data_IF_047614731026
#
_entry.id   IF_047614731026
#
_cell.length_a   1.000
_cell.length_b   1.000
_cell.length_c   1.000
_cell.angle_alpha   90.00
_cell.angle_beta   90.00
_cell.angle_gamma   90.00
#
_symmetry.space_group_name_H-M   'P 1'
#
loop_
_entity.id
_entity.type
_entity.pdbx_description
1 polymer ?
#
# COMPACT_ATOMS: atom_id res chain seq x y z
N UNK A 1 2.95 -7.35 15.32
CA UNK A 1 1.79 -8.45 14.84
C UNK A 1 0.99 -7.57 13.51
N UNK A 2 -0.04 -6.51 13.37
CA UNK A 2 -0.49 -5.90 12.51
C UNK A 2 0.02 -5.63 10.83
N UNK A 3 1.47 -5.24 10.93
CA UNK A 3 1.80 -4.84 9.97
C UNK A 3 2.53 -6.25 9.56
N UNK A 4 3.33 -6.92 9.90
CA UNK A 4 3.92 -8.18 9.52
C UNK A 4 2.79 -9.64 9.59
N UNK A 5 2.15 -9.42 9.84
CA UNK A 5 0.61 -10.66 10.32
C UNK A 5 0.10 -10.98 8.55
N UNK A 6 0.40 -12.13 8.30
CA UNK A 6 -0.70 -12.49 6.74
C UNK A 6 -1.90 -12.91 7.34
N UNK A 7 -2.27 -13.21 6.15
CA UNK A 7 -3.73 -14.52 6.00
C UNK A 7 -3.89 -15.82 6.78
N UNK A 8 -4.81 -16.01 7.26
CA UNK A 8 -5.01 -17.56 7.38
C UNK A 8 -4.01 -17.98 8.22
N UNK A 9 -2.82 -19.35 7.80
CA UNK A 9 -1.64 -20.11 8.20
C UNK A 9 -0.56 -19.46 7.38
N UNK A 10 -0.38 -18.04 7.10
CA UNK A 10 0.28 -17.12 6.92
C UNK A 10 1.52 -17.89 5.13
N UNK A 11 1.14 -19.38 4.81
CA UNK A 11 1.81 -19.81 4.02
C UNK A 11 2.31 -19.20 2.86
N UNK A 12 1.43 -18.11 2.15
CA UNK A 12 1.55 -17.32 1.11
C UNK A 12 2.84 -16.60 1.37
N UNK A 13 2.84 -16.08 2.78
CA UNK A 13 4.22 -15.18 2.93
C UNK A 13 5.49 -16.00 2.60
N UNK A 14 5.33 -17.41 3.32
CA UNK A 14 6.90 -18.39 3.34
C UNK A 14 6.75 -18.70 2.01
N UNK A 15 5.40 -18.75 0.68
CA UNK A 15 5.86 -18.95 -0.74
C UNK A 15 6.26 -18.06 -1.49
N UNK A 16 6.01 -16.62 -1.15
CA UNK A 16 6.44 -14.96 -1.94
C UNK A 16 8.12 -15.46 -1.33
N UNK A 17 8.61 -15.41 -0.49
CA UNK A 17 9.94 -15.39 0.05
C UNK A 17 10.85 -16.30 -0.51
N UNK A 18 10.42 -17.95 -0.39
CA UNK A 18 10.82 -18.90 -1.17
C UNK A 18 10.73 -18.52 -2.86
N UNK A 19 9.81 -18.35 -3.13
CA UNK A 19 9.74 -18.17 -4.89
C UNK A 19 10.58 -16.90 -5.27
N UNK A 20 10.78 -15.72 -4.74
CA UNK A 20 12.20 -15.00 -4.65
C UNK A 20 13.78 -15.39 -4.14
N UNK A 21 13.37 -16.12 -3.49
CA UNK A 21 15.12 -17.00 -3.34
C UNK A 21 15.58 -18.13 -4.69
N UNK A 22 14.53 -18.42 -5.21
CA UNK A 22 14.52 -19.38 -6.35
C UNK A 22 15.16 -18.49 -7.46
N UNK A 23 14.95 -16.98 -7.71
CA UNK A 23 15.48 -16.24 -8.91
C UNK A 23 16.97 -16.55 -8.69
N UNK A 24 17.20 -17.42 -9.22
CA UNK A 24 19.38 -16.87 -9.76
C UNK A 24 19.64 -15.86 -11.25
N UNK A 25 20.50 -15.29 -10.65
CA UNK A 25 20.95 -14.26 -11.65
C UNK A 25 22.39 -14.84 -12.42
N UNK A 26 22.25 -14.61 -13.82
CA UNK A 26 23.49 -15.08 -14.64
C UNK A 26 24.64 -13.96 -14.63
N UNK A 27 25.58 -14.42 -14.04
CA UNK A 27 26.76 -13.00 -13.78
C UNK A 27 27.31 -13.57 -15.51
N UNK A 28 27.24 -12.26 -16.16
CA UNK A 28 28.62 -11.76 -16.96
C UNK A 28 29.30 -11.15 -16.68
N UNK A 29 30.73 -11.76 -17.28
CA UNK A 29 31.92 -11.26 -17.58
C UNK A 29 32.17 -10.35 -18.50
N UNK A 30 33.54 -9.72 -18.24
CA UNK A 30 34.17 -9.03 -19.53
C UNK A 30 33.50 -7.62 -19.84
N UNK A 31 32.46 -7.48 -19.00
CA UNK A 31 31.61 -5.90 -19.22
C UNK A 31 32.39 -4.66 -18.34
N UNK A 32 32.77 -3.49 -18.89
CA UNK A 32 33.13 -2.46 -18.65
C UNK A 32 31.37 -2.04 -17.52
N UNK A 33 31.75 -1.96 -16.32
CA UNK A 33 30.79 -1.53 -14.98
C UNK A 33 30.77 -0.72 -14.55
N UNK A 34 31.93 0.86 -15.03
CA UNK A 34 32.09 1.98 -14.26
C UNK A 34 31.14 2.44 -14.33
N UNK A 35 30.95 2.75 -15.53
CA UNK A 35 29.16 3.34 -15.55
C UNK A 35 28.48 2.56 -15.27
N UNK A 36 27.89 2.38 -14.31
CA UNK A 36 26.77 1.77 -13.90
C UNK A 36 25.65 2.70 -13.72
N UNK A 37 24.41 2.17 -13.72
CA UNK A 37 22.86 3.66 -13.48
C UNK A 37 21.98 2.52 -12.53
N UNK A 38 21.38 2.76 -11.79
CA UNK A 38 19.88 2.28 -11.55
C UNK A 38 18.97 2.99 -11.93
N UNK A 39 19.15 4.54 -12.47
CA UNK A 39 17.95 5.16 -12.99
C UNK A 39 17.21 4.53 -13.63
N UNK A 40 15.99 4.48 -13.55
CA UNK A 40 14.80 4.44 -14.19
C UNK A 40 13.95 5.13 -14.34
N UNK A 41 13.29 4.87 -15.90
CA UNK A 41 12.01 5.90 -16.28
C UNK A 41 10.88 4.63 -16.42
N UNK A 42 9.73 5.65 -15.29
CA UNK A 42 8.50 4.68 -15.19
C UNK A 42 6.95 6.10 -15.40
N UNK A 43 5.87 5.82 -15.43
CA UNK A 43 5.27 6.73 -15.41
C UNK A 43 5.38 8.18 -15.86
N UNK A 44 6.22 8.09 -16.49
CA UNK A 44 7.04 9.92 -17.39
C UNK A 44 8.11 10.07 -16.24
N UNK A 45 8.43 9.44 -14.73
CA UNK A 45 8.89 10.20 -14.02
C UNK A 45 10.00 9.60 -14.41
N UNK A 46 11.13 10.25 -13.86
CA UNK A 46 13.15 9.09 -13.90
C UNK A 46 13.03 9.02 -12.15
N UNK A 47 13.56 7.85 -11.88
CA UNK A 47 13.96 7.75 -10.93
C UNK A 47 14.97 7.36 -10.69
N UNK A 48 15.84 7.39 -9.62
CA UNK A 48 17.40 7.12 -9.39
C UNK A 48 17.51 5.72 -8.74
N UNK A 49 16.51 5.06 -8.54
CA UNK A 49 16.22 3.80 -8.45
C UNK A 49 15.16 2.78 -8.99
N UNK A 50 15.33 1.41 -9.36
CA UNK A 50 14.38 0.93 -9.49
C UNK A 50 13.14 0.36 -8.48
N UNK A 51 12.91 0.61 -7.76
CA UNK A 51 12.21 0.37 -6.47
C UNK A 51 11.58 1.86 -5.73
N UNK A 52 10.56 1.34 -4.90
CA UNK A 52 9.63 2.58 -4.15
C UNK A 52 9.34 1.62 -2.92
N UNK A 53 9.02 2.76 -1.89
CA UNK A 53 7.57 2.64 -0.84
C UNK A 53 6.47 2.17 -1.23
N UNK A 54 6.13 0.79 -0.66
CA UNK A 54 4.44 0.47 -1.13
C UNK A 54 3.45 0.68 -0.33
N UNK A 55 2.26 0.73 -0.19
CA UNK A 55 1.21 1.48 0.50
C UNK A 55 1.29 0.79 1.55
N UNK A 56 1.44 0.91 2.62
CA UNK A 56 1.05 0.84 4.34
C UNK A 56 0.28 1.17 4.84
N UNK A 57 -0.90 0.77 5.22
CA UNK A 57 -1.78 1.34 6.63
C UNK A 57 -1.12 1.73 8.15
N UNK A 58 -1.34 2.26 8.67
CA UNK A 58 -0.72 2.72 10.09
C UNK A 58 -0.29 2.10 10.28
N UNK A 59 1.37 3.08 9.68
CA UNK A 59 2.65 2.47 10.00
C UNK A 59 3.40 3.15 10.74
N UNK A 60 2.74 4.45 11.90
CA UNK A 60 3.07 4.78 13.38
C UNK A 60 2.79 4.14 14.17
N UNK A 61 1.96 2.75 13.46
CA UNK A 61 2.17 2.23 14.52
C UNK A 61 3.36 0.99 15.49
N UNK A 62 4.24 0.37 13.66
CA UNK A 62 5.32 0.24 14.16
C UNK A 62 5.98 1.47 14.47
N UNK A 63 6.27 2.23 14.68
CA UNK A 63 7.54 3.29 14.98
C UNK A 63 6.76 4.49 15.02
N UNK A 64 6.27 5.48 15.85
CA UNK A 64 6.15 6.57 16.21
C UNK A 64 7.09 7.56 14.97
N UNK A 65 5.95 7.90 13.88
CA UNK A 65 7.06 8.88 12.82
C UNK A 65 7.30 8.49 11.14
N UNK A 66 6.97 6.93 11.54
CA UNK A 66 7.35 6.15 10.08
C UNK A 66 7.03 6.50 9.26
N UNK A 67 5.69 6.46 8.76
CA UNK A 67 5.07 7.65 7.51
C UNK A 67 5.95 8.60 6.90
N UNK A 68 6.32 9.55 8.02
CA UNK A 68 6.83 10.72 7.90
C UNK A 68 8.52 10.34 7.74
N UNK A 69 8.92 9.04 7.92
CA UNK A 69 10.33 8.64 7.98
C UNK A 69 10.36 8.74 6.23
N UNK A 70 9.56 7.64 5.85
CA UNK A 70 9.24 6.85 4.52
C UNK A 70 9.39 7.92 3.41
N UNK A 71 8.35 8.93 3.80
CA UNK A 71 8.27 10.32 2.83
C UNK A 71 9.52 11.26 2.91
N UNK A 72 9.89 11.39 3.37
CA UNK A 72 11.64 12.07 3.56
C UNK A 72 12.74 10.90 3.13
N UNK A 73 12.79 10.13 3.10
CA UNK A 73 13.24 9.11 2.51
C UNK A 73 13.23 9.07 1.04
N UNK A 74 11.90 8.88 0.52
CA UNK A 74 11.79 8.77 -1.05
C UNK A 74 12.12 9.98 -1.79
N UNK A 75 11.72 11.08 -1.10
CA UNK A 75 12.20 12.51 -1.59
C UNK A 75 13.82 12.29 -1.88
N UNK A 76 14.19 12.23 -0.92
CA UNK A 76 16.20 12.08 -0.65
C UNK A 76 17.02 10.73 -1.62
N UNK A 77 16.12 10.07 -2.35
CA UNK A 77 16.84 9.03 -2.45
C UNK A 77 15.85 9.14 -4.29
N UNK A 78 15.11 10.06 -4.33
CA UNK A 78 14.25 9.90 -5.52
C UNK A 78 13.88 8.82 -6.25
N UNK A 79 12.53 8.38 -5.31
CA UNK A 79 11.71 7.17 -5.59
C UNK A 79 10.61 7.62 -5.31
N UNK A 80 9.57 7.14 -5.23
CA UNK A 80 8.37 6.92 -5.25
C UNK A 80 8.02 6.48 -4.18
N UNK A 81 6.75 7.02 -3.02
CA UNK A 81 6.60 6.48 -1.67
C UNK A 81 4.86 6.41 -2.05
N UNK A 82 4.30 5.30 -1.81
CA UNK A 82 2.73 5.34 -1.61
C UNK A 82 1.83 5.33 -0.38
N UNK A 83 1.33 6.27 -0.68
CA UNK A 83 0.51 7.25 0.73
C UNK A 83 -0.46 6.16 0.18
N UNK A 84 -1.15 5.06 1.83
CA UNK A 84 -2.32 4.50 2.04
C UNK A 84 -3.30 5.98 2.44
N UNK A 85 -5.03 5.30 1.87
CA UNK A 85 -5.61 6.14 2.01
C UNK A 85 -6.12 5.30 4.03
N UNK A 86 -5.35 4.31 4.48
CA UNK A 86 -5.36 4.75 6.01
C UNK A 86 -4.08 4.64 6.76
N UNK A 87 -3.28 5.95 5.89
CA UNK A 87 -2.41 6.47 6.61
C UNK A 87 -2.01 7.60 7.68
N UNK A 88 -1.68 7.09 8.99
CA UNK A 88 -1.57 7.81 10.33
C UNK A 88 -1.19 9.49 9.91
N UNK A 89 -0.51 9.63 8.25
CA UNK A 89 -0.28 11.25 8.51
C UNK A 89 -1.01 11.61 7.38
N UNK A 90 -1.84 12.30 7.25
CA UNK A 90 -2.65 12.95 6.38
C UNK A 90 -1.98 12.94 4.73
N UNK A 91 -2.41 12.83 3.49
CA UNK A 91 -2.14 13.17 2.29
C UNK A 91 -1.53 14.02 1.80
N UNK A 92 -2.30 15.07 2.29
CA UNK A 92 -1.44 16.42 2.27
C UNK A 92 0.10 17.00 2.83
N UNK A 93 0.07 16.45 4.12
CA UNK A 93 1.58 16.76 4.94
C UNK A 93 2.72 15.26 4.48
N UNK A 94 1.64 14.56 3.88
CA UNK A 94 2.61 13.24 3.15
C UNK A 94 3.50 13.58 1.91
N UNK A 95 2.64 14.46 1.21
CA UNK A 95 3.00 15.08 0.07
C UNK A 95 4.05 16.33 -0.35
N UNK A 96 3.91 17.25 0.92
CA UNK A 96 4.97 18.05 1.04
C UNK A 96 6.39 17.00 1.85
N UNK A 97 6.19 16.09 2.55
CA UNK A 97 6.92 15.70 3.28
C UNK A 97 8.25 15.12 2.27
N UNK A 98 7.27 14.47 1.62
CA UNK A 98 7.91 13.87 -0.09
C UNK A 98 8.46 14.52 -1.20
N UNK A 99 8.06 15.94 -0.75
CA UNK A 99 8.59 17.00 -1.99
C UNK A 99 8.15 16.66 -3.10
N UNK A 100 6.83 16.04 -3.20
CA UNK A 100 5.85 15.09 -4.17
C UNK A 100 6.14 13.91 -5.08
N UNK A 101 6.97 13.38 -4.44
CA UNK A 101 7.28 11.95 -4.65
C UNK A 101 6.20 10.94 -4.10
N UNK A 102 4.88 11.66 -3.60
CA UNK A 102 3.91 10.28 -3.23
C UNK A 102 3.15 10.10 -4.36
N UNK A 103 2.37 9.18 -4.58
CA UNK A 103 1.16 8.48 -4.84
C UNK A 103 -0.08 7.79 -4.13
N UNK A 104 -1.10 8.58 -4.49
CA UNK A 104 -2.38 8.09 -3.72
C UNK A 104 -2.31 6.90 -4.09
N UNK A 105 -2.63 5.63 -2.87
CA UNK A 105 -3.49 4.44 -2.76
C UNK A 105 -4.77 4.57 -2.25
N UNK A 106 -5.65 3.73 -2.91
CA UNK A 106 -7.31 3.88 -2.39
C UNK A 106 -7.48 2.46 -2.67
N UNK A 107 -8.48 2.45 -2.19
CA UNK A 107 -9.45 1.19 -1.89
C UNK A 107 -11.07 1.88 -2.36
N UNK A 108 -12.08 0.76 -2.79
CA UNK A 108 -13.48 1.39 -2.98
C UNK A 108 -13.96 1.10 -1.96
N UNK A 109 -15.09 1.40 -1.38
CA UNK A 109 -15.71 1.15 0.06
C UNK A 109 -17.13 1.44 -0.62
N UNK A 110 -18.12 1.02 0.66
CA UNK A 110 -19.39 0.94 0.16
C UNK A 110 -19.81 2.99 -0.03
N UNK A 111 -19.05 3.36 0.96
CA UNK A 111 -18.95 5.24 1.06
C UNK A 111 -18.23 5.57 -0.29
N UNK A 112 -18.81 5.59 -1.44
CA UNK A 112 -18.22 6.00 -2.91
C UNK A 112 -17.50 7.82 -2.70
N UNK A 113 -18.04 8.39 -2.14
CA UNK A 113 -18.68 10.10 -2.10
C UNK A 113 -17.30 10.46 -0.81
N UNK A 114 -16.68 9.48 0.32
CA UNK A 114 -15.50 9.85 0.95
C UNK A 114 -14.09 9.11 -0.39
N UNK A 115 -14.29 8.39 -1.47
CA UNK A 115 -13.25 8.06 -2.09
C UNK A 115 -13.43 9.25 -3.25
N UNK A 116 -14.10 9.23 -3.72
CA UNK A 116 -14.15 10.50 -4.18
C UNK A 116 -13.55 11.78 -3.77
N UNK A 117 -14.25 12.10 -2.54
CA UNK A 117 -13.25 13.40 -1.89
C UNK A 117 -11.85 13.15 -2.02
N UNK A 118 -11.26 11.97 -1.29
CA UNK A 118 -10.27 11.76 -1.20
C UNK A 118 -9.05 12.20 -2.22
N UNK A 119 -9.84 11.78 -3.71
CA UNK A 119 -9.55 11.84 -5.37
C UNK A 119 -9.76 13.42 -5.39
N UNK A 120 -10.27 14.00 -4.99
CA UNK A 120 -9.92 15.40 -4.76
C UNK A 120 -9.24 16.16 -4.40
N UNK A 121 -9.21 15.76 -3.03
CA UNK A 121 -7.99 16.40 -2.18
C UNK A 121 -6.59 16.06 -2.87
N UNK A 122 -6.46 14.95 -3.30
CA UNK A 122 -5.09 14.31 -3.97
C UNK A 122 -4.64 14.96 -5.20
N UNK A 123 -5.79 15.30 -6.38
CA UNK A 123 -5.94 16.25 -7.64
C UNK A 123 -5.17 18.11 -6.61
N UNK A 124 -6.23 18.51 -5.62
CA UNK A 124 -5.83 19.74 -4.98
C UNK A 124 -4.40 20.21 -4.70
N UNK A 125 -4.04 19.19 -4.05
CA UNK A 125 -2.44 19.08 -3.07
C UNK A 125 -1.52 18.71 -4.78
N UNK A 126 -1.56 17.99 -5.41
CA UNK A 126 -0.86 17.68 -6.63
C UNK A 126 -0.44 16.34 -7.07
N UNK A 127 -1.13 15.42 -6.22
CA UNK A 127 -0.71 14.55 -6.51
C UNK A 127 -1.03 13.89 -7.67
N UNK A 128 0.17 12.85 -9.06
CA UNK A 128 -0.26 13.14 -10.22
C UNK A 128 -0.52 11.74 -10.34
N UNK A 129 -0.23 10.55 -9.62
CA UNK A 129 -1.05 8.92 -9.57
C UNK A 129 -1.86 8.37 -8.77
N UNK A 130 -2.34 8.33 -8.90
CA UNK A 130 -3.19 7.10 -7.98
C UNK A 130 -3.04 5.53 -7.94
N UNK A 131 -3.63 4.87 -7.01
CA UNK A 131 -3.66 3.42 -6.90
C UNK A 131 -4.76 2.94 -6.48
N UNK A 132 -5.09 2.15 -7.65
CA UNK A 132 -6.83 1.71 -7.00
C UNK A 132 -6.19 0.00 -7.16
N UNK A 133 -6.75 -0.01 -5.50
CA UNK A 133 -6.21 -1.77 -4.82
C UNK A 133 -7.73 -2.40 -4.90
N UNK A 134 -7.41 -3.51 -5.86
CA UNK A 134 -8.45 -4.07 -5.95
C UNK A 134 -8.90 -5.75 -5.69
N UNK A 135 -7.82 -6.37 -4.87
CA UNK A 135 -7.57 -7.53 -4.34
C UNK A 135 -8.00 -7.80 -3.28
N UNK A 136 -9.26 -6.89 -2.31
CA UNK A 136 -9.52 -7.00 -1.19
C UNK A 136 -10.97 -7.20 -1.11
N UNK A 137 -11.52 -7.14 -1.63
CA UNK A 137 -13.33 -7.57 -1.87
C UNK A 137 -13.86 -7.78 -0.39
N UNK A 138 -13.02 -8.53 0.31
CA UNK A 138 -13.74 -9.10 1.94
C UNK A 138 -12.73 -8.69 2.85
N UNK A 139 -12.54 -8.69 3.68
CA UNK A 139 -11.60 -8.37 4.93
C UNK A 139 -11.13 -10.20 5.18
N UNK A 140 -9.87 -10.22 4.80
CA UNK A 140 -9.19 -11.51 5.43
C UNK A 140 -9.03 -11.64 6.75
N UNK A 141 -9.20 -12.74 7.33
CA UNK A 141 -8.75 -13.60 8.63
C UNK A 141 -7.73 -13.55 8.47
N UNK A 142 -6.87 -12.82 9.97
CA UNK A 142 -5.89 -12.96 10.21
C UNK A 142 -5.49 -13.48 11.50
N UNK A 143 -5.13 -14.42 11.50
CA UNK A 143 -5.27 -15.80 12.76
C UNK A 143 -4.53 -15.08 13.68
N UNK A 144 -3.25 -14.63 13.58
CA UNK A 144 -2.17 -13.99 14.36
C UNK A 144 -2.86 -12.92 15.03
N UNK A 145 -3.98 -12.06 14.65
CA UNK A 145 -4.11 -10.58 15.46
C UNK A 145 -5.13 -11.26 15.85
N UNK A 146 -5.91 -12.05 15.89
CA UNK A 146 -7.45 -12.72 16.84
C UNK A 146 -6.63 -12.99 17.63
N UNK A 147 -5.30 -14.26 17.83
CA UNK A 147 -4.94 -14.53 18.99
C UNK A 147 -4.50 -13.51 19.74
N UNK A 148 -3.46 -12.80 19.67
CA UNK A 148 -2.65 -11.78 20.11
C UNK A 148 -3.68 -10.80 20.21
N UNK A 149 -5.53 -11.04 20.03
CA UNK A 149 -5.96 -9.88 20.61
C UNK A 149 -5.80 -8.51 19.89
N UNK A 150 -5.31 -8.04 18.84
CA UNK A 150 -5.46 -6.83 18.11
C UNK A 150 -6.42 -6.67 17.93
N UNK A 151 -7.37 -5.26 18.24
CA UNK A 151 -8.24 -4.89 17.78
C UNK A 151 -7.93 -3.13 17.54
N UNK A 152 -8.95 -2.84 16.47
CA UNK A 152 -9.54 -1.27 16.70
C UNK A 152 -10.60 -0.89 16.38
N UNK A 153 -11.14 0.11 17.43
CA UNK A 153 -10.64 0.52 18.00
C UNK A 153 -9.37 -0.26 19.27
N UNK A 154 -8.35 0.19 19.32
CA UNK A 154 -7.20 -0.49 20.55
C UNK A 154 -7.89 -0.43 21.91
N UNK A 155 -8.06 -1.94 22.62
CA UNK A 155 -8.38 -1.96 23.84
C UNK A 155 -7.25 -2.09 24.78
N UNK A 156 -6.71 -1.47 25.84
CA UNK A 156 -5.86 -1.80 26.64
C UNK A 156 -6.01 -2.42 27.92
N UNK A 157 -5.90 -4.12 27.37
CA UNK A 157 -5.78 -4.89 29.02
C UNK A 157 -4.14 -4.69 29.78
N UNK A 158 -4.77 -6.05 30.96
CA UNK A 158 -3.82 -5.71 31.77
C UNK A 158 -2.28 -6.67 30.81
N UNK A 159 -2.33 -7.23 29.88
CA UNK A 159 -1.71 -7.93 28.55
C UNK A 159 -0.52 -6.82 28.14
N UNK A 160 -1.53 -6.75 27.43
CA UNK A 160 -1.19 -4.51 26.73
C UNK A 160 -0.27 -4.07 27.28
N UNK A 161 -1.00 -3.88 28.88
CA UNK A 161 -0.10 -2.88 29.50
C UNK A 161 1.10 -3.46 29.87
N UNK A 162 1.48 -4.88 30.35
CA UNK A 162 2.79 -4.84 30.62
C UNK A 162 3.09 -5.28 29.13
N UNK A 163 2.96 -5.55 28.11
CA UNK A 163 3.76 -5.68 27.15
C UNK A 163 4.18 -4.16 26.39
N UNK A 164 3.52 -2.71 26.60
CA UNK A 164 4.04 -1.57 26.54
C UNK A 164 4.87 -1.03 27.72
N UNK A 165 4.76 -2.20 28.73
CA UNK A 165 5.78 -1.71 30.16
C UNK A 165 7.48 -2.10 29.77
N UNK A 166 7.21 -3.17 29.07
CA UNK A 166 8.72 -3.60 28.66
C UNK A 166 9.19 -3.58 27.50
N UNK A 167 8.77 -1.98 26.59
CA UNK A 167 9.31 -1.55 25.40
C UNK A 167 8.46 -0.07 25.81
N UNK A 168 10.03 0.31 26.38
CA UNK A 168 9.60 1.99 27.04
C UNK A 168 9.81 2.69 26.13
N UNK A 169 10.78 2.63 25.28
CA UNK A 169 10.96 3.63 23.92
C UNK A 169 9.49 3.95 22.93
N UNK A 170 9.22 2.45 22.66
CA UNK A 170 8.23 2.92 21.94
C UNK A 170 7.12 3.27 22.21
N UNK A 171 6.39 3.40 23.37
CA UNK A 171 5.66 3.47 24.38
C UNK A 171 5.64 5.09 24.79
N UNK A 172 6.71 5.67 25.64
CA UNK A 172 6.93 6.83 25.62
C UNK A 172 7.04 7.23 24.10
N UNK A 173 7.41 7.40 22.90
CA UNK A 173 7.31 8.05 22.43
C UNK A 173 6.07 7.93 21.53
N UNK A 174 5.42 6.98 21.27
CA UNK A 174 3.73 6.64 20.79
C UNK A 174 2.64 7.98 21.91
N UNK A 175 3.08 7.45 23.55
CA UNK A 175 2.31 8.37 23.91
C UNK A 175 2.39 10.02 23.83
N UNK A 176 4.37 10.22 23.78
CA UNK A 176 4.21 12.09 22.94
C UNK A 176 3.54 12.24 21.98
N UNK A 177 3.97 11.51 20.96
CA UNK A 177 3.53 11.47 19.58
C UNK A 177 1.72 11.46 19.69
N UNK A 178 1.03 10.85 20.24
CA UNK A 178 -0.24 10.33 20.27
C UNK A 178 -0.54 8.94 19.65
N UNK A 179 -1.53 8.33 20.15
CA UNK A 179 -2.54 6.84 19.70
C UNK A 179 -2.49 7.15 17.96
N UNK A 180 -1.87 6.59 17.29
CA UNK A 180 -1.85 6.63 15.88
C UNK A 180 -3.15 6.23 15.48
N UNK A 181 -3.95 7.41 14.31
CA UNK A 181 -5.28 7.16 13.63
C UNK A 181 -5.06 7.05 12.31
N UNK A 182 -5.98 6.52 11.38
CA UNK A 182 -5.98 6.87 10.05
C UNK A 182 -6.16 8.66 9.63
N UNK A 183 -5.65 9.37 9.36
CA UNK A 183 -5.45 10.71 9.37
C UNK A 183 -6.91 11.21 8.14
N UNK A 184 -6.34 10.55 7.07
CA UNK A 184 -6.80 10.50 5.97
C UNK A 184 -8.89 10.46 5.83
N UNK A 185 -8.88 9.28 7.03
CA UNK A 185 -10.84 9.35 7.42
C UNK A 185 -10.82 10.00 8.59
N UNK A 186 -10.15 10.83 9.87
CA UNK A 186 -10.44 11.57 10.33
C UNK A 186 -10.78 12.83 9.59
N UNK A 187 -9.69 13.49 8.96
CA UNK A 187 -9.77 14.53 8.51
C UNK A 187 -11.15 14.55 6.94
N UNK A 188 -11.57 13.82 6.80
CA UNK A 188 -13.02 13.61 5.69
C UNK A 188 -13.69 14.33 6.56
N UNK A 189 -14.43 15.23 5.25
CA UNK A 189 -15.74 16.01 5.30
C UNK A 189 -17.16 15.28 4.93
N UNK A 190 -16.58 13.91 4.02
CA UNK A 190 -18.06 13.34 3.79
C UNK A 190 -18.39 12.08 4.30
N UNK A 191 -17.20 11.52 5.24
CA UNK A 191 -17.40 10.61 5.94
C UNK A 191 -17.27 11.18 7.07
N UNK A 192 -17.85 9.55 8.39
CA UNK A 192 -18.08 9.81 10.17
C UNK A 192 -16.76 9.56 10.74
N UNK A 193 -15.66 10.00 10.25
CA UNK A 193 -14.43 9.86 10.51
C UNK A 193 -13.51 8.70 11.37
N UNK A 194 -14.75 7.53 11.06
CA UNK A 194 -14.30 6.30 11.97
C UNK A 194 -14.05 5.57 10.53
N UNK A 195 -12.26 4.78 10.76
CA UNK A 195 -12.03 4.11 9.92
C UNK A 195 -12.70 2.55 10.42
N UNK A 196 -14.22 1.72 9.91
CA UNK A 196 -14.39 0.92 9.86
C UNK A 196 -14.00 -0.25 9.57
N UNK A 197 -12.97 -0.86 9.78
CA UNK A 197 -12.34 -2.30 9.38
C UNK A 197 -12.95 -3.30 9.04
N UNK A 198 -14.38 -3.54 9.34
CA UNK A 198 -15.04 -4.54 9.04
C UNK A 198 -16.49 -4.52 8.28
N UNK A 199 -16.59 -2.78 7.73
CA UNK A 199 -17.63 -3.01 7.17
C UNK A 199 -16.84 -3.78 5.25
N UNK A 200 -18.28 -4.24 4.90
CA UNK A 200 -17.92 -4.65 3.55
C UNK A 200 -17.07 -3.41 3.15
N UNK A 201 -16.08 -4.06 2.23
CA UNK A 201 -15.38 -2.86 1.16
C UNK A 201 -15.88 -3.21 -0.49
N UNK A 202 -17.49 -3.16 -0.24
CA UNK A 202 -17.74 -2.97 -1.67
C UNK A 202 -17.44 -3.90 -2.60
N UNK A 203 -18.39 -3.74 -3.69
CA UNK A 203 -17.93 -4.41 -4.81
C UNK A 203 -17.15 -3.76 -5.69
N UNK A 204 -16.29 -4.07 -5.86
CA UNK A 204 -14.80 -3.41 -6.98
C UNK A 204 -15.10 -4.33 -8.26
N UNK A 205 -15.78 -3.60 -8.81
CA UNK A 205 -15.58 -3.99 -10.32
C UNK A 205 -15.08 -3.39 -11.52
N UNK A 206 -15.23 -3.58 -12.68
CA UNK A 206 -14.72 -2.80 -13.73
C UNK A 206 -15.31 -1.65 -14.37
N UNK A 207 -17.04 -1.95 -13.36
CA UNK A 207 -17.44 -0.18 -13.59
C UNK A 207 -17.05 0.68 -12.48
N UNK A 208 -16.88 0.52 -11.55
CA UNK A 208 -15.94 1.31 -10.45
C UNK A 208 -14.58 1.92 -11.28
N UNK A 209 -13.92 0.87 -11.59
CA UNK A 209 -12.27 1.26 -11.94
C UNK A 209 -13.10 2.43 -13.47
N UNK A 210 -13.67 2.19 -13.84
CA UNK A 210 -14.48 3.32 -15.09
C UNK A 210 -14.39 4.13 -14.26
N UNK A 211 -15.53 4.79 -13.52
CA UNK A 211 -16.01 5.79 -12.70
C UNK A 211 -14.73 6.42 -12.00
N UNK A 212 -13.74 5.18 -11.19
CA UNK A 212 -12.43 6.12 -10.95
C UNK A 212 -11.70 6.95 -12.42
N UNK A 213 -11.72 5.97 -13.26
CA UNK A 213 -10.98 6.31 -14.23
C UNK A 213 -10.83 7.81 -14.62
N UNK A 214 -12.23 7.76 -14.90
CA UNK A 214 -13.23 9.12 -15.70
C UNK A 214 -13.02 10.36 -14.76
N UNK A 215 -12.75 10.01 -13.29
CA UNK A 215 -13.05 11.13 -12.18
C UNK A 215 -11.24 11.30 -12.22
N UNK A 216 -10.10 10.28 -12.32
CA UNK A 216 -9.20 10.65 -11.59
C UNK A 216 -8.49 11.03 -13.30
N UNK A 217 -7.61 12.00 -13.46
CA UNK A 217 -6.83 12.60 -15.05
C UNK A 217 -5.49 12.49 -14.58
N UNK A 218 -5.13 11.94 -13.70
CA UNK A 218 -3.61 11.70 -13.39
C UNK A 218 -3.33 10.41 -14.35
N UNK A 219 -2.33 9.59 -13.42
CA UNK A 219 -1.88 8.49 -14.06
C UNK A 219 -2.87 7.26 -12.44
N UNK A 220 -3.14 6.21 -13.29
CA UNK A 220 -4.21 5.31 -12.70
C UNK A 220 -3.18 4.21 -12.54
N UNK A 221 -2.24 3.50 -11.59
CA UNK A 221 -2.09 2.51 -11.58
C UNK A 221 -3.24 1.08 -11.02
N UNK A 222 -3.20 0.04 -11.30
CA UNK A 222 -4.59 -1.15 -10.25
C UNK A 222 -3.51 -1.98 -9.83
N UNK A 223 -3.86 -2.01 -8.74
CA UNK A 223 -2.94 -3.05 -7.91
C UNK A 223 -3.80 -4.49 -7.03
N UNK A 224 -3.01 -5.24 -7.00
CA UNK A 224 -3.95 -6.83 -6.40
C UNK A 224 -4.07 -7.51 -7.97
N UNK A 225 -3.30 -7.51 -9.01
CA UNK A 225 -3.64 -7.82 -10.20
C UNK A 225 -2.76 -9.20 -10.34
N UNK A 226 -3.27 -10.47 -10.09
CA UNK A 226 -2.64 -11.88 -10.52
C UNK A 226 -2.99 -12.53 -11.38
N UNK A 227 -3.52 -12.33 -12.20
CA UNK A 227 -4.26 -12.86 -13.54
C UNK A 227 -4.23 -12.00 -14.87
N UNK A 228 -3.15 -12.35 -15.87
CA UNK A 228 -3.00 -11.91 -16.98
C UNK A 228 -4.43 -11.45 -18.08
N UNK A 229 -5.42 -12.12 -17.51
CA UNK A 229 -6.87 -12.11 -18.01
C UNK A 229 -7.18 -10.77 -18.29
N UNK A 230 -7.09 -10.72 -16.59
CA UNK A 230 -7.56 -9.64 -15.82
C UNK A 230 -6.97 -8.17 -16.58
N UNK A 231 -5.57 -8.46 -16.41
CA UNK A 231 -4.24 -7.72 -16.61
C UNK A 231 -4.81 -7.24 -17.77
N UNK A 232 -5.32 -7.56 -18.91
CA UNK A 232 -5.45 -6.96 -20.18
C UNK A 232 -6.60 -6.61 -20.01
N UNK A 233 -7.94 -6.68 -19.42
CA UNK A 233 -9.48 -5.94 -18.92
C UNK A 233 -8.99 -4.88 -18.48
N UNK A 234 -7.84 -4.44 -17.39
CA UNK A 234 -7.47 -3.47 -16.94
C UNK A 234 -6.65 -2.43 -17.38
N UNK A 235 -5.92 -3.14 -18.49
CA UNK A 235 -5.44 -2.49 -19.58
C UNK A 235 -6.70 -1.13 -20.35
N UNK A 236 -7.56 -2.07 -21.22
CA UNK A 236 -8.28 -1.83 -21.86
C UNK A 236 -9.23 -0.80 -21.26
N UNK A 237 -9.73 -0.97 -19.78
CA UNK A 237 -10.30 0.38 -18.90
C UNK A 237 -9.72 1.45 -18.65
N UNK A 238 -8.46 1.51 -19.60
CA UNK A 238 -7.64 2.52 -19.39
C UNK A 238 -6.70 3.41 -18.10
N UNK A 239 -6.67 1.31 -17.52
CA UNK A 239 -5.23 1.90 -16.19
C UNK A 239 -3.81 2.25 -16.98
N UNK A 240 -3.07 2.91 -16.29
CA UNK A 240 -1.65 3.74 -17.12
C UNK A 240 -0.64 2.30 -16.87
N UNK A 241 -0.95 1.62 -15.91
CA UNK A 241 -0.30 0.60 -14.76
C UNK A 241 -0.98 -0.51 -14.42
N UNK A 242 -0.01 -1.34 -14.36
CA UNK A 242 -0.41 -2.61 -13.35
C UNK A 242 0.80 -3.09 -12.22
N UNK A 243 0.23 -3.19 -11.00
CA UNK A 243 1.43 -3.27 -9.73
C UNK A 243 0.57 -5.02 -9.45
N UNK A 244 1.56 -5.96 -10.24
CA UNK A 244 1.51 -7.00 -9.52
C UNK A 244 1.58 -7.24 -8.04
N UNK A 245 0.27 -8.22 -7.35
CA UNK A 245 0.71 -8.32 -6.32
C UNK A 245 -0.27 -8.99 -5.70
N UNK A 246 -0.05 -9.83 -4.67
CA UNK A 246 -0.95 -10.42 -3.69
C UNK A 246 -1.10 -10.06 -2.24
N UNK A 247 -0.58 -8.94 -2.56
CA UNK A 247 -1.00 -7.69 -0.83
C UNK A 247 -0.46 -8.19 0.14
N UNK A 248 1.15 -9.21 -0.15
CA UNK A 248 2.28 -9.46 0.53
C UNK A 248 1.56 -10.66 1.43
N UNK A 249 0.81 -11.87 1.04
CA UNK A 249 -0.05 -12.70 1.61
C UNK A 249 -1.08 -12.15 2.63
N UNK A 250 -1.77 -11.31 2.74
CA UNK A 250 -2.41 -10.47 3.21
C UNK A 250 -4.10 -10.63 3.15
N UNK A 251 -4.09 -11.52 1.66
CA UNK A 251 -5.77 -11.28 1.71
C UNK A 251 -5.87 -13.19 1.44
N UNK A 252 -5.34 -13.87 0.33
CA UNK A 252 -5.81 -15.39 0.17
C UNK A 252 -4.60 -15.68 0.11
N UNK A 253 -4.61 -16.65 1.36
CA UNK A 253 -3.14 -17.54 1.75
C UNK A 253 -2.88 -18.96 0.79
N UNK A 254 -3.85 -19.16 0.25
CA UNK A 254 -3.10 -19.99 -1.30
C UNK A 254 -3.31 -19.28 -2.26
N UNK A 255 -2.81 -18.29 -3.02
CA UNK A 255 -2.94 -17.18 -4.30
C UNK A 255 -1.41 -17.74 -3.83
N UNK A 256 -0.97 -17.83 -5.38
CA UNK A 256 0.43 -17.64 -6.24
C UNK A 256 1.75 -17.03 -5.98
N UNK A 257 2.60 -16.92 -5.58
CA UNK A 257 3.37 -15.63 -5.16
C UNK A 257 3.58 -14.70 -6.94
N UNK A 258 3.34 -13.61 -6.29
CA UNK A 258 3.64 -12.54 -7.34
C UNK A 258 4.38 -12.08 -8.09
N UNK A 259 5.95 -12.55 -8.16
CA UNK A 259 7.11 -13.08 -8.49
C UNK A 259 6.74 -13.73 -9.58
N UNK A 260 6.43 -15.34 -9.61
CA UNK A 260 6.29 -15.69 -10.63
C UNK A 260 4.86 -15.74 -11.50
N UNK A 261 3.92 -14.62 -11.44
CA UNK A 261 2.78 -14.29 -12.78
C UNK A 261 3.39 -13.17 -13.27
N UNK A 262 4.51 -12.43 -12.59
CA UNK A 262 4.78 -11.28 -12.97
C UNK A 262 5.29 -11.21 -14.71
N UNK A 263 5.99 -12.36 -15.12
CA UNK A 263 6.49 -12.40 -16.36
C UNK A 263 5.52 -12.64 -17.26
N UNK A 264 4.43 -14.00 -16.91
CA UNK A 264 2.90 -13.76 -17.92
C UNK A 264 2.35 -12.50 -17.67
N UNK A 265 2.02 -11.65 -17.04
CA UNK A 265 1.39 -10.71 -17.06
C UNK A 265 2.02 -9.88 -18.28
N UNK A 266 3.25 -9.53 -17.56
CA UNK A 266 4.08 -8.72 -18.70
C UNK A 266 4.47 -9.09 -20.20
N UNK A 267 3.98 -10.19 -20.58
CA UNK A 267 3.88 -11.24 -21.50
C UNK A 267 2.62 -10.52 -22.46
N UNK A 268 1.41 -10.77 -21.71
CA UNK A 268 0.12 -10.14 -22.04
C UNK A 268 -0.44 -8.84 -21.82
N UNK A 269 0.71 -7.94 -21.44
CA UNK A 269 0.02 -6.01 -21.78
C UNK A 269 1.23 -5.62 -21.97
#
# INVERSE_FOLDING_TARGET
>A
DFIDGASGDEKLSEINSTALDQIRLEPKVLRNVEKRSLKKSFLNYQFDNPFGFAPMGMTNLSWPGADAMLAKESARNNIPTCVSMASTTTLEEMYELSEGHSWMQLYIFQDEDFVMELLDRAEKTGYEVAILTVDVPVLSRRTRDDKNGFSYPFKIGPKQFFDFAIHPTWSLTTLLKGIPKPMNYVTSKSGDGIFKRKESRGTTDFDTLKRVRNKWKGKLIVKGVMSPEDALKIKDAGADAIQVSNHGGRQLDSATAAINILPLIRKAV
#
